data_IF_003354684446
#
_entry.id   IF_003354684446
#
_cell.length_a   1.000
_cell.length_b   1.000
_cell.length_c   1.000
_cell.angle_alpha   90.00
_cell.angle_beta   90.00
_cell.angle_gamma   90.00
#
_symmetry.space_group_name_H-M   'P 1'
#
loop_
_entity.id
_entity.type
_entity.pdbx_description
1 polymer ?
#
# COMPACT_ATOMS: atom_id res chain seq x y z
N UNK A 1 -43.36 21.04 -0.23
CA UNK A 1 -42.35 20.42 0.59
C UNK A 1 -41.34 20.55 -0.33
N UNK A 2 -40.38 21.64 0.01
CA UNK A 2 -39.16 21.84 -0.72
C UNK A 2 -37.98 21.38 -0.55
N UNK A 3 -37.42 20.47 -1.21
CA UNK A 3 -35.99 20.37 -1.46
C UNK A 3 -34.87 21.20 -2.11
N UNK A 4 -34.10 22.05 -1.08
CA UNK A 4 -32.81 22.28 -1.14
C UNK A 4 -32.03 21.48 -2.25
N UNK A 5 -32.04 21.71 -3.20
CA UNK A 5 -30.47 21.20 -4.30
C UNK A 5 -29.39 22.23 -3.67
N UNK A 6 -28.64 21.69 -2.98
CA UNK A 6 -27.48 22.34 -2.56
C UNK A 6 -26.10 22.07 -3.07
N UNK A 7 -26.17 22.30 -4.89
CA UNK A 7 -24.83 22.86 -5.24
C UNK A 7 -23.72 22.80 -4.23
N UNK A 8 -22.94 22.11 -4.20
CA UNK A 8 -21.20 22.29 -4.02
C UNK A 8 -20.30 22.90 -5.07
N UNK A 9 -20.23 24.10 -5.61
CA UNK A 9 -19.21 24.89 -6.54
C UNK A 9 -17.71 24.82 -5.70
N UNK A 10 -16.91 23.74 -6.51
CA UNK A 10 -15.61 23.89 -5.99
C UNK A 10 -14.86 25.04 -6.74
N UNK A 11 -14.48 26.19 -5.20
CA UNK A 11 -13.62 27.25 -5.42
C UNK A 11 -12.45 27.05 -5.62
N UNK A 12 -11.68 27.29 -6.87
CA UNK A 12 -9.89 26.95 -7.01
C UNK A 12 -9.34 28.47 -6.97
N UNK A 13 -9.06 28.29 -5.82
CA UNK A 13 -8.62 29.83 -5.25
C UNK A 13 -6.62 30.08 -6.23
N UNK A 14 -7.11 31.01 -7.30
CA UNK A 14 -6.29 31.01 -8.04
C UNK A 14 -5.13 32.69 -6.79
N UNK A 15 -3.97 31.69 -6.33
CA UNK A 15 -2.98 32.68 -5.64
C UNK A 15 -2.53 33.88 -7.14
N UNK A 16 -2.59 34.96 -7.19
CA UNK A 16 -1.81 36.23 -7.72
C UNK A 16 -0.65 36.58 -7.02
N UNK A 17 0.32 36.55 -7.55
CA UNK A 17 1.61 36.68 -7.47
C UNK A 17 2.09 37.05 -8.45
N UNK A 18 2.12 38.97 -7.91
CA UNK A 18 2.72 39.82 -9.01
C UNK A 18 3.93 39.73 -9.78
N UNK A 19 4.10 39.91 -11.08
CA UNK A 19 5.65 40.09 -11.66
C UNK A 19 6.21 39.06 -12.43
N UNK A 20 6.10 38.15 -13.12
CA UNK A 20 6.77 37.68 -13.58
C UNK A 20 6.50 37.66 -15.33
N UNK A 21 7.53 37.64 -16.09
CA UNK A 21 7.11 37.70 -17.61
C UNK A 21 6.13 36.31 -18.11
N UNK A 22 4.88 36.22 -17.77
CA UNK A 22 3.90 35.07 -18.37
C UNK A 22 3.99 35.00 -19.58
N UNK A 23 4.92 34.12 -19.98
CA UNK A 23 4.59 33.69 -22.01
C UNK A 23 3.07 33.46 -21.99
N UNK A 24 2.44 34.52 -22.78
CA UNK A 24 0.86 34.22 -22.99
C UNK A 24 0.76 32.57 -23.99
N UNK A 25 0.57 31.54 -23.04
CA UNK A 25 0.27 30.35 -23.46
C UNK A 25 -1.06 30.67 -24.06
N UNK A 26 -1.39 29.80 -25.25
CA UNK A 26 -2.44 29.34 -25.86
C UNK A 26 -3.52 28.97 -24.78
N UNK A 27 -4.32 29.94 -24.60
CA UNK A 27 -5.68 29.24 -23.51
C UNK A 27 -6.16 27.96 -24.02
N UNK A 28 -5.65 26.48 -23.46
CA UNK A 28 -5.90 25.67 -23.78
C UNK A 28 -7.51 25.20 -23.61
N UNK A 29 -8.20 24.86 -24.51
CA UNK A 29 -9.21 24.67 -24.37
C UNK A 29 -9.40 23.02 -23.60
N UNK A 30 -10.34 22.64 -22.47
CA UNK A 30 -10.83 21.10 -22.14
C UNK A 30 -12.36 20.96 -22.15
N UNK A 31 -12.53 19.55 -22.17
CA UNK A 31 -14.06 19.41 -21.91
C UNK A 31 -13.63 17.59 -21.16
N UNK A 32 -14.50 17.88 -19.90
CA UNK A 32 -14.63 16.78 -19.51
C UNK A 32 -15.88 16.11 -19.01
N UNK A 33 -16.54 15.21 -19.40
CA UNK A 33 -17.93 14.31 -19.47
C UNK A 33 -17.61 13.71 -18.48
N UNK A 34 -18.39 13.48 -17.57
CA UNK A 34 -18.65 12.49 -16.39
C UNK A 34 -19.52 11.67 -17.07
N UNK A 35 -20.26 10.37 -16.77
CA UNK A 35 -21.63 9.56 -17.34
C UNK A 35 -21.50 9.14 -16.17
N UNK A 36 -22.93 9.51 -15.62
CA UNK A 36 -23.69 9.00 -14.46
C UNK A 36 -24.16 7.67 -14.10
N UNK A 37 -24.49 7.50 -15.69
CA UNK A 37 -24.83 5.69 -16.12
C UNK A 37 -23.81 5.15 -16.20
N UNK A 38 -23.01 5.29 -16.74
CA UNK A 38 -21.75 4.21 -16.82
C UNK A 38 -20.72 4.37 -15.26
N UNK A 39 -21.59 3.48 -14.51
CA UNK A 39 -20.57 2.79 -13.36
C UNK A 39 -19.41 1.96 -13.94
N UNK A 40 -18.42 2.54 -12.83
CA UNK A 40 -16.86 1.40 -13.22
C UNK A 40 -16.58 0.31 -11.91
N UNK A 41 -17.30 0.55 -11.08
CA UNK A 41 -17.44 -0.27 -9.78
C UNK A 41 -17.16 1.03 -8.58
N UNK A 42 -17.55 0.07 -7.47
CA UNK A 42 -17.14 0.28 -5.97
C UNK A 42 -15.69 0.86 -6.16
N UNK A 43 -15.56 2.13 -4.97
CA UNK A 43 -14.66 2.25 -4.65
C UNK A 43 -14.06 1.91 -3.10
N UNK A 44 -13.25 0.97 -3.25
CA UNK A 44 -13.05 0.30 -1.68
C UNK A 44 -12.41 0.91 -1.01
N UNK A 45 -12.35 1.51 -0.03
CA UNK A 45 -11.85 2.29 1.30
C UNK A 45 -10.18 1.83 1.15
N UNK A 46 -9.85 0.49 1.13
CA UNK A 46 -8.38 0.16 1.27
C UNK A 46 -7.44 0.19 0.37
N UNK A 47 -8.15 1.03 -0.92
CA UNK A 47 -6.90 2.01 -2.09
C UNK A 47 -6.39 3.46 -1.01
N UNK A 48 -6.98 3.85 -0.11
CA UNK A 48 -6.10 5.09 0.90
C UNK A 48 -5.22 4.12 1.76
N UNK A 49 -4.70 2.81 1.90
CA UNK A 49 -3.55 2.11 2.74
C UNK A 49 -2.43 2.82 2.34
N UNK A 50 -1.65 2.19 3.74
CA UNK A 50 -0.29 3.12 3.79
C UNK A 50 0.59 1.25 4.03
N UNK A 51 2.09 1.83 3.63
CA UNK A 51 2.64 0.83 4.52
C UNK A 51 3.45 0.81 5.48
N UNK A 52 4.05 0.26 6.24
CA UNK A 52 5.51 0.37 6.88
C UNK A 52 6.34 -1.16 7.33
N UNK A 53 7.65 -0.32 7.23
CA UNK A 53 8.81 -1.14 7.66
C UNK A 53 9.75 -1.27 8.56
N UNK A 54 10.41 -2.12 9.44
CA UNK A 54 11.54 -2.02 9.69
C UNK A 54 12.64 -1.43 9.43
N UNK A 55 12.40 0.01 8.82
CA UNK A 55 13.47 0.18 7.72
C UNK A 55 13.60 2.10 7.70
N UNK A 56 15.17 1.92 8.48
CA UNK A 56 15.31 3.71 9.20
C UNK A 56 14.65 4.19 9.73
N UNK A 57 14.20 5.05 10.35
CA UNK A 57 13.53 5.97 11.04
C UNK A 57 11.92 5.51 10.73
N UNK A 58 10.62 4.26 10.25
CA UNK A 58 10.06 4.34 9.77
C UNK A 58 9.07 3.72 11.27
N UNK A 59 9.76 2.73 11.98
CA UNK A 59 9.20 2.26 12.94
C UNK A 59 9.13 3.16 14.26
N UNK A 60 11.20 2.96 14.50
CA UNK A 60 12.00 3.93 15.70
C UNK A 60 12.07 4.84 15.36
N UNK A 61 11.40 5.87 15.97
CA UNK A 61 11.65 7.23 15.46
C UNK A 61 10.63 7.40 14.90
N UNK A 62 9.82 6.89 14.34
CA UNK A 62 8.54 6.92 13.26
C UNK A 62 7.09 6.86 14.28
N UNK A 63 6.89 5.35 14.22
CA UNK A 63 5.74 5.13 15.15
C UNK A 63 5.71 5.19 16.43
N UNK A 64 7.04 4.47 16.76
CA UNK A 64 7.33 4.12 17.92
C UNK A 64 8.77 4.10 18.36
N UNK A 65 8.59 5.60 19.74
CA UNK A 65 9.69 5.58 20.12
C UNK A 65 9.50 5.96 22.23
N UNK A 66 9.55 4.80 22.19
CA UNK A 66 9.46 4.89 23.86
C UNK A 66 10.49 6.21 24.73
N UNK A 67 9.93 6.69 25.48
CA UNK A 67 11.02 8.26 26.33
C UNK A 67 10.66 9.38 25.95
N UNK A 68 10.07 9.24 24.62
CA UNK A 68 9.52 10.47 23.74
C UNK A 68 8.44 11.21 24.58
N UNK A 69 8.94 13.05 25.02
CA UNK A 69 7.45 13.52 25.52
C UNK A 69 6.47 13.41 24.37
N UNK A 70 6.75 13.13 23.08
CA UNK A 70 5.57 13.24 22.03
C UNK A 70 5.09 11.62 21.74
N UNK A 71 5.43 10.46 22.79
CA UNK A 71 5.37 9.28 22.68
C UNK A 71 4.21 9.11 24.20
N UNK A 72 3.19 8.27 23.96
CA UNK A 72 2.48 8.00 24.94
C UNK A 72 2.98 7.08 25.88
N UNK A 73 2.59 6.41 26.68
CA UNK A 73 2.99 5.66 28.40
C UNK A 73 3.67 4.33 27.60
N UNK A 74 2.68 3.70 26.46
CA UNK A 74 3.57 2.65 25.81
C UNK A 74 4.43 2.87 24.37
N UNK A 75 4.63 4.24 24.34
CA UNK A 75 6.29 4.72 23.05
C UNK A 75 5.08 5.00 22.00
N UNK A 76 4.29 4.84 21.45
CA UNK A 76 3.32 5.65 20.33
C UNK A 76 3.29 6.81 20.20
N UNK A 77 4.12 7.28 19.16
CA UNK A 77 4.03 8.86 19.09
C UNK A 77 2.70 9.07 18.30
N UNK A 78 2.00 10.22 19.87
CA UNK A 78 0.42 10.73 19.74
C UNK A 78 0.28 11.45 18.52
N UNK A 79 1.81 12.76 17.79
CA UNK A 79 1.61 13.28 16.45
C UNK A 79 1.77 12.65 15.67
N UNK A 80 2.83 11.22 15.13
CA UNK A 80 2.06 10.31 13.85
C UNK A 80 1.10 9.92 14.10
N UNK A 81 0.33 9.34 15.20
CA UNK A 81 -0.97 9.11 15.36
C UNK A 81 -1.93 10.02 14.72
N UNK A 82 -2.23 10.75 15.21
CA UNK A 82 -3.01 11.99 14.80
C UNK A 82 -3.03 12.61 13.44
N UNK A 83 -1.66 12.57 12.74
CA UNK A 83 -1.49 12.53 11.36
C UNK A 83 -2.05 11.70 10.29
N UNK A 84 -1.62 10.31 10.67
CA UNK A 84 -2.39 8.77 10.24
C UNK A 84 -3.87 9.38 10.57
N UNK A 85 -4.27 9.85 11.15
CA UNK A 85 -5.97 10.00 11.46
C UNK A 85 -6.08 10.93 10.34
N UNK A 86 -5.65 12.56 10.55
CA UNK A 86 -5.53 12.75 9.55
C UNK A 86 -5.74 12.94 8.00
N UNK A 87 -4.73 11.76 7.71
CA UNK A 87 -4.52 11.34 6.34
C UNK A 87 -5.66 10.04 5.94
N UNK A 88 -6.71 9.68 6.83
CA UNK A 88 -7.58 8.91 7.06
C UNK A 88 -7.23 7.44 6.26
N UNK A 89 -5.97 6.90 6.61
CA UNK A 89 -5.56 5.79 5.77
C UNK A 89 -5.98 4.25 6.17
N UNK A 90 -6.66 3.87 5.49
CA UNK A 90 -7.48 2.74 5.82
C UNK A 90 -7.22 1.27 6.44
N UNK A 91 -5.82 1.04 5.99
CA UNK A 91 -5.17 -0.11 6.44
C UNK A 91 -3.75 0.09 6.27
N UNK A 92 -3.33 -0.82 6.83
CA UNK A 92 -1.40 -0.38 7.54
C UNK A 92 -0.69 -1.63 6.77
N UNK A 93 0.04 -1.84 6.23
CA UNK A 93 1.30 -2.95 5.26
C UNK A 93 1.96 -2.95 6.86
N UNK A 94 2.22 -4.46 7.35
CA UNK A 94 3.70 -4.36 7.93
C UNK A 94 3.90 -6.26 8.33
N UNK A 95 5.06 -6.42 8.47
CA UNK A 95 6.29 -5.19 8.87
C UNK A 95 7.29 -5.10 7.93
N UNK A 96 7.18 -5.13 6.43
CA UNK A 96 7.87 -4.61 5.67
C UNK A 96 8.00 -5.53 4.16
N UNK A 97 8.28 -4.90 3.53
CA UNK A 97 9.21 -5.04 2.07
C UNK A 97 10.02 -6.41 1.79
N UNK A 98 11.28 -5.91 1.75
CA UNK A 98 12.52 -6.76 1.99
C UNK A 98 12.82 -7.24 3.47
N UNK A 99 12.80 -6.68 4.68
CA UNK A 99 12.60 -7.09 5.81
C UNK A 99 11.88 -8.32 5.84
N UNK A 100 10.44 -8.72 5.62
CA UNK A 100 9.75 -9.55 5.74
C UNK A 100 10.43 -10.66 5.69
N UNK A 101 11.36 -11.26 4.60
CA UNK A 101 11.84 -12.23 4.06
C UNK A 101 12.77 -12.51 5.23
N UNK A 102 13.29 -11.56 6.30
CA UNK A 102 14.28 -12.87 7.55
C UNK A 102 13.52 -11.99 8.35
N UNK A 103 12.17 -11.92 8.72
CA UNK A 103 11.55 -11.74 9.85
C UNK A 103 10.87 -12.79 10.74
N UNK A 104 10.98 -13.18 11.38
CA UNK A 104 10.32 -14.59 12.41
C UNK A 104 9.79 -13.78 13.66
N UNK A 105 8.20 -13.59 13.26
CA UNK A 105 7.12 -13.07 13.96
C UNK A 105 7.49 -13.33 15.49
N UNK A 106 7.50 -14.63 15.48
CA UNK A 106 7.73 -15.24 17.14
C UNK A 106 8.86 -14.62 18.14
N UNK A 107 9.47 -14.12 17.00
CA UNK A 107 10.56 -13.09 18.45
C UNK A 107 10.13 -11.57 18.44
N UNK A 108 9.27 -11.08 18.28
CA UNK A 108 8.61 -9.89 18.38
C UNK A 108 7.26 -9.86 19.43
N UNK A 109 7.00 -11.10 20.01
CA UNK A 109 5.98 -11.00 20.99
C UNK A 109 6.44 -11.25 22.31
N UNK A 110 5.57 -11.05 22.93
CA UNK A 110 5.62 -11.54 24.60
C UNK A 110 6.67 -10.16 24.86
N UNK A 111 7.21 -10.77 26.54
CA UNK A 111 7.40 -9.43 27.35
C UNK A 111 8.84 -8.87 26.39
N UNK A 112 9.22 -7.78 26.33
CA UNK A 112 9.76 -6.86 25.26
C UNK A 112 11.73 -6.93 25.61
N UNK A 113 11.76 -6.91 27.20
CA UNK A 113 12.90 -7.09 27.77
C UNK A 113 13.54 -8.80 27.62
N UNK A 114 12.70 -9.98 26.94
CA UNK A 114 12.91 -11.06 26.61
C UNK A 114 13.14 -11.66 25.61
N UNK A 115 13.10 -10.29 24.51
CA UNK A 115 13.04 -10.40 23.30
C UNK A 115 14.37 -10.37 22.47
N UNK A 116 14.86 -11.35 21.52
CA UNK A 116 15.91 -11.52 21.01
C UNK A 116 16.34 -10.38 19.85
N UNK A 117 17.61 -9.36 20.10
CA UNK A 117 18.14 -8.65 19.03
C UNK A 117 18.71 -9.33 17.64
N UNK A 118 17.87 -9.10 16.51
CA UNK A 118 18.68 -10.17 15.26
C UNK A 118 19.52 -9.02 14.79
N UNK A 119 20.19 -9.56 13.53
CA UNK A 119 20.74 -8.90 12.75
C UNK A 119 19.55 -8.97 11.32
N UNK A 120 19.08 -7.52 11.35
CA UNK A 120 18.24 -7.57 10.17
C UNK A 120 19.07 -7.72 8.76
N UNK A 121 18.66 -8.50 8.10
CA UNK A 121 19.57 -9.14 6.55
C UNK A 121 19.22 -8.49 5.35
N UNK A 122 18.21 -7.75 5.32
CA UNK A 122 17.44 -6.86 4.54
C UNK A 122 18.34 -5.31 4.64
N UNK A 123 18.46 -4.57 5.47
CA UNK A 123 18.88 -3.56 5.33
C UNK A 123 20.37 -3.06 6.34
N UNK A 124 20.91 -4.44 7.20
CA UNK A 124 21.89 -4.20 7.53
C UNK A 124 21.90 -3.74 9.08
N UNK A 125 21.22 -3.66 9.95
CA UNK A 125 21.34 -3.01 11.45
C UNK A 125 20.66 -3.66 11.91
N UNK A 126 20.48 -3.47 13.62
CA UNK A 126 20.66 -4.45 14.49
C UNK A 126 18.64 -4.62 15.06
N UNK A 127 17.58 -5.60 14.78
CA UNK A 127 16.47 -5.38 14.81
C UNK A 127 16.22 -5.85 16.40
N UNK A 128 16.00 -4.67 17.30
CA UNK A 128 15.45 -5.24 18.47
C UNK A 128 14.43 -6.11 19.05
N UNK A 129 13.18 -6.18 18.19
CA UNK A 129 12.26 -6.74 18.30
C UNK A 129 11.42 -5.97 19.42
N UNK A 130 11.68 -4.86 19.41
CA UNK A 130 10.67 -4.12 20.80
C UNK A 130 9.20 -3.69 20.25
N UNK A 131 9.29 -3.27 18.80
CA UNK A 131 7.72 -3.52 18.14
C UNK A 131 7.01 -4.68 17.09
N UNK A 132 6.60 -5.60 18.03
CA UNK A 132 6.40 -6.35 16.93
C UNK A 132 4.55 -6.75 16.97
N UNK A 133 4.07 -7.78 16.92
CA UNK A 133 2.54 -8.21 16.35
C UNK A 133 1.98 -7.07 17.34
N UNK A 134 1.94 -7.64 18.35
CA UNK A 134 0.69 -6.94 19.59
C UNK A 134 0.92 -5.24 19.47
N UNK A 135 2.00 -4.65 19.45
CA UNK A 135 2.32 -3.40 19.33
C UNK A 135 1.87 -3.04 18.37
N UNK A 136 2.05 -3.33 16.90
CA UNK A 136 1.42 -3.15 15.73
C UNK A 136 -0.28 -2.96 15.56
N UNK A 137 -0.43 -3.78 15.97
CA UNK A 137 -2.25 -4.10 16.30
C UNK A 137 -2.46 -3.17 16.95
N UNK A 138 -1.81 -2.10 17.76
CA UNK A 138 -2.49 -1.80 19.59
C UNK A 138 -2.43 -0.51 17.98
N UNK A 139 -1.13 -0.24 17.61
CA UNK A 139 -1.07 1.26 17.25
C UNK A 139 -2.24 1.35 16.22
N UNK A 140 -2.33 0.12 15.02
CA UNK A 140 -4.08 0.15 14.47
C UNK A 140 -5.02 0.86 14.93
N UNK A 141 -5.09 -0.02 16.37
CA UNK A 141 -6.59 0.02 17.07
C UNK A 141 -6.56 1.88 17.21
N UNK A 142 -5.30 2.84 17.80
CA UNK A 142 -5.46 3.78 17.82
C UNK A 142 -5.22 4.76 17.05
N UNK A 143 -4.80 4.03 15.73
CA UNK A 143 -4.96 4.75 14.47
C UNK A 143 -6.14 5.08 13.85
N UNK A 144 -6.87 4.10 13.98
CA UNK A 144 -8.55 3.47 13.40
C UNK A 144 -7.83 3.15 12.46
N UNK A 145 -7.17 2.63 11.58
CA UNK A 145 -6.56 1.44 10.35
C UNK A 145 -6.66 0.22 10.84
N UNK A 146 -6.86 -0.64 9.72
CA UNK A 146 -7.08 -2.21 9.98
C UNK A 146 -5.26 -2.53 9.79
N UNK A 147 -5.03 -3.56 10.14
CA UNK A 147 -3.73 -4.61 10.24
C UNK A 147 -3.94 -5.11 8.86
N UNK A 148 -2.95 -4.86 8.15
CA UNK A 148 -2.71 -5.90 7.09
C UNK A 148 -0.78 -6.28 7.35
N UNK A 149 -0.81 -7.71 7.20
CA UNK A 149 0.50 -8.93 7.58
C UNK A 149 0.95 -9.13 6.34
N UNK A 150 1.87 -9.08 6.00
CA UNK A 150 2.96 -10.03 5.40
C UNK A 150 3.75 -11.39 5.70
N UNK A 151 3.47 -12.10 5.80
CA UNK A 151 4.06 -13.38 5.97
C UNK A 151 5.59 -13.86 5.55
N UNK A 152 6.38 -14.58 6.51
CA UNK A 152 7.96 -14.93 5.73
C UNK A 152 7.88 -15.86 4.76
N UNK A 153 7.95 -15.73 3.38
CA UNK A 153 8.02 -16.73 2.67
C UNK A 153 9.28 -16.79 1.63
N UNK A 154 10.60 -16.17 2.54
CA UNK A 154 11.85 -15.90 2.28
C UNK A 154 12.07 -17.28 2.98
N UNK A 155 13.06 -16.99 4.17
CA UNK A 155 13.80 -17.35 5.04
C UNK A 155 12.60 -19.04 6.14
N UNK A 156 11.43 -18.15 5.72
CA UNK A 156 10.21 -18.78 6.93
C UNK A 156 9.70 -20.06 6.36
N UNK A 157 8.62 -20.68 7.30
CA UNK A 157 8.29 -21.96 6.82
C UNK A 157 6.54 -21.78 7.09
N UNK A 158 5.85 -22.90 6.46
CA UNK A 158 4.44 -22.63 5.98
C UNK A 158 3.95 -22.85 7.24
N UNK A 159 4.71 -23.69 8.11
CA UNK A 159 4.38 -23.77 10.05
C UNK A 159 4.21 -22.41 10.30
N UNK A 160 5.12 -21.60 10.29
CA UNK A 160 5.19 -20.39 10.90
C UNK A 160 4.34 -19.41 10.50
N UNK A 161 3.85 -19.09 9.03
CA UNK A 161 2.93 -18.46 8.62
C UNK A 161 1.64 -19.07 9.37
N UNK A 162 1.12 -20.24 9.39
CA UNK A 162 -0.36 -20.56 9.77
C UNK A 162 0.27 -20.34 11.20
N UNK A 163 0.88 -20.51 12.15
CA UNK A 163 0.89 -20.12 13.37
C UNK A 163 0.83 -18.87 13.60
N UNK A 164 1.35 -17.76 13.37
CA UNK A 164 0.98 -16.24 13.16
C UNK A 164 -0.50 -16.29 12.91
N UNK A 165 -1.43 -16.68 12.28
CA UNK A 165 -2.91 -16.59 11.92
C UNK A 165 -3.22 -17.10 13.26
N UNK A 166 -3.09 -18.33 13.70
CA UNK A 166 -3.24 -19.06 14.94
C UNK A 166 -3.27 -18.19 16.18
N UNK A 167 -2.11 -17.54 16.40
CA UNK A 167 -1.82 -16.64 17.29
C UNK A 167 -2.80 -15.26 17.33
N UNK A 168 -3.29 -14.77 15.62
CA UNK A 168 -3.88 -13.26 16.01
C UNK A 168 -5.27 -13.54 15.74
N UNK A 169 -5.94 -14.68 15.34
CA UNK A 169 -7.29 -14.81 15.04
C UNK A 169 -7.89 -15.96 15.80
N UNK A 170 -7.15 -17.07 16.77
CA UNK A 170 -7.97 -17.67 17.34
C UNK A 170 -7.99 -17.53 18.70
N UNK A 171 -9.42 -17.85 19.27
CA UNK A 171 -9.80 -17.26 20.43
C UNK A 171 -8.95 -17.74 21.65
N UNK A 172 -9.40 -19.44 21.69
CA UNK A 172 -8.35 -19.79 22.94
C UNK A 172 -8.40 -21.26 22.66
N UNK A 173 -7.67 -21.70 23.56
CA UNK A 173 -7.33 -23.38 23.30
C UNK A 173 -6.94 -23.98 23.08
N UNK A 174 -5.43 -23.16 22.17
CA UNK A 174 -4.55 -23.87 21.30
C UNK A 174 -3.18 -22.77 21.70
N UNK A 175 -2.32 -23.93 21.29
CA UNK A 175 -1.04 -23.07 22.02
C UNK A 175 -0.35 -21.63 21.78
N UNK A 176 -1.01 -21.20 20.30
CA UNK A 176 -0.82 -19.90 20.47
C UNK A 176 -1.68 -18.81 20.53
N UNK A 177 -2.72 -18.99 20.50
CA UNK A 177 -4.02 -18.62 21.08
C UNK A 177 -4.12 -17.94 22.53
N UNK A 178 -3.39 -19.32 23.00
CA UNK A 178 -3.26 -19.39 24.79
C UNK A 178 -1.93 -18.46 25.33
N UNK A 179 -0.77 -18.50 24.54
CA UNK A 179 0.20 -17.40 24.15
C UNK A 179 0.44 -16.22 24.27
N UNK A 180 -0.86 -15.45 23.11
CA UNK A 180 -1.13 -14.57 23.04
C UNK A 180 -1.78 -14.04 24.38
N UNK A 181 -2.96 -14.59 24.87
CA UNK A 181 -3.63 -14.26 26.07
C UNK A 181 -2.44 -14.28 27.79
N UNK A 182 -1.66 -15.36 27.30
CA UNK A 182 -0.96 -15.18 28.45
C UNK A 182 0.27 -13.55 27.87
N UNK A 183 0.43 -13.42 26.86
CA UNK A 183 0.63 -12.32 26.53
C UNK A 183 -0.04 -10.41 26.92
N UNK A 184 -0.99 -10.83 27.56
CA UNK A 184 -1.55 -10.11 27.90
C UNK A 184 -2.94 -9.33 27.31
N UNK A 185 -3.16 -10.15 25.59
CA UNK A 185 -3.92 -9.82 24.80
C UNK A 185 -5.28 -11.38 24.70
N UNK A 186 -5.93 -10.86 25.85
CA UNK A 186 -7.12 -11.91 25.73
C UNK A 186 -7.90 -11.68 25.32
N UNK A 187 -8.48 -11.12 23.99
CA UNK A 187 -9.27 -11.07 22.83
C UNK A 187 -8.33 -11.27 21.83
N UNK A 188 -8.92 -12.13 20.45
CA UNK A 188 -8.22 -12.42 19.61
C UNK A 188 -7.88 -10.72 18.66
N UNK A 189 -7.13 -10.85 17.94
CA UNK A 189 -6.48 -9.96 17.57
C UNK A 189 -7.16 -9.73 16.01
N UNK A 190 -7.89 -9.97 15.00
CA UNK A 190 -8.69 -10.54 14.08
C UNK A 190 -8.00 -9.64 12.52
N UNK A 191 -6.92 -10.24 12.68
CA UNK A 191 -6.32 -10.08 11.81
C UNK A 191 -7.31 -10.43 10.17
N UNK A 192 -7.49 -9.53 9.26
CA UNK A 192 -8.05 -10.05 7.84
C UNK A 192 -7.08 -9.86 7.03
N UNK A 193 -5.85 -9.55 6.74
CA UNK A 193 -5.06 -9.08 5.26
C UNK A 193 -4.12 -9.84 5.77
N UNK A 194 -3.77 -11.11 4.64
CA UNK A 194 -2.37 -11.40 4.69
C UNK A 194 -1.42 -11.23 3.09
N UNK A 195 -0.04 -10.77 3.69
CA UNK A 195 0.15 -11.30 2.46
C UNK A 195 1.18 -12.49 2.43
N UNK A 196 1.31 -13.12 1.02
CA UNK A 196 2.16 -14.26 0.85
C UNK A 196 3.52 -14.06 0.83
N UNK A 197 4.40 -13.74 1.50
CA UNK A 197 5.88 -12.96 0.81
C UNK A 197 5.82 -11.69 0.39
N UNK A 198 6.94 -11.28 -0.01
CA UNK A 198 7.06 -9.78 -0.44
C UNK A 198 7.88 -9.97 -1.70
N UNK A 199 7.56 -9.45 -2.99
CA UNK A 199 8.65 -9.46 -4.55
C UNK A 199 9.50 -10.06 -4.79
N UNK A 200 8.97 -12.18 -4.23
CA UNK A 200 9.27 -12.84 -4.29
C UNK A 200 10.10 -13.22 -5.50
N UNK A 201 9.35 -12.44 -7.19
CA UNK A 201 9.93 -12.21 -8.20
C UNK A 201 11.44 -11.70 -8.49
N UNK A 202 11.99 -10.36 -7.55
CA UNK A 202 12.47 -9.58 -7.36
C UNK A 202 13.92 -10.31 -7.07
N UNK A 203 15.42 -10.33 -7.67
CA UNK A 203 16.60 -10.96 -6.98
C UNK A 203 17.00 -10.40 -6.09
N UNK A 204 16.66 -9.01 -5.56
CA UNK A 204 17.07 -8.56 -4.57
C UNK A 204 16.12 -8.97 -3.71
N UNK A 205 15.54 -9.69 -3.97
CA UNK A 205 14.66 -10.06 -2.56
C UNK A 205 15.33 -11.44 -1.56
N UNK A 206 15.33 -11.60 -0.56
CA UNK A 206 15.79 -12.90 0.26
C UNK A 206 15.09 -14.00 0.21
N UNK A 207 15.31 -15.07 -0.35
CA UNK A 207 15.03 -16.54 -0.76
C UNK A 207 13.72 -15.85 -1.61
N UNK A 208 14.11 -15.09 -2.83
CA UNK A 208 13.57 -15.11 -4.29
C UNK A 208 13.38 -16.52 -5.10
N UNK A 209 12.56 -16.68 -5.22
CA UNK A 209 12.40 -17.85 -6.54
C UNK A 209 11.69 -17.80 -7.75
N UNK A 210 11.79 -18.06 -8.45
CA UNK A 210 11.20 -18.50 -9.70
C UNK A 210 9.43 -18.99 -9.22
N UNK A 211 8.64 -18.40 -10.57
CA UNK A 211 7.25 -18.57 -10.35
C UNK A 211 6.47 -19.52 -9.88
N UNK A 212 6.81 -20.52 -10.64
CA UNK A 212 6.69 -22.40 -10.14
C UNK A 212 6.96 -22.87 -8.62
N UNK A 213 8.38 -22.34 -7.86
CA UNK A 213 8.57 -22.62 -7.14
C UNK A 213 7.40 -21.88 -6.05
N UNK A 214 7.77 -20.44 -5.88
CA UNK A 214 6.73 -19.59 -5.18
C UNK A 214 5.19 -19.80 -5.61
N UNK A 215 4.82 -20.20 -6.47
CA UNK A 215 3.27 -20.87 -6.65
C UNK A 215 3.30 -22.08 -5.81
N UNK A 216 4.36 -22.66 -5.84
CA UNK A 216 4.00 -24.00 -5.46
C UNK A 216 4.09 -23.67 -3.76
N UNK A 217 4.94 -23.28 -3.13
CA UNK A 217 5.34 -22.79 -1.84
C UNK A 217 3.98 -22.11 -1.14
N UNK A 218 3.78 -21.23 -1.65
CA UNK A 218 2.53 -19.94 -1.45
C UNK A 218 1.10 -20.85 -1.37
N UNK A 219 0.98 -22.13 -2.58
CA UNK A 219 -0.21 -22.84 -2.35
C UNK A 219 -0.61 -23.56 -1.54
N UNK A 220 0.74 -24.17 -0.83
CA UNK A 220 0.96 -24.83 0.66
C UNK A 220 0.49 -23.95 1.78
N UNK A 221 1.34 -22.84 2.14
CA UNK A 221 1.04 -22.14 2.87
C UNK A 221 -0.24 -21.39 2.97
N UNK A 222 -0.94 -20.86 1.92
CA UNK A 222 -2.47 -20.75 1.65
C UNK A 222 -3.50 -21.66 2.60
N UNK A 223 -3.22 -22.72 1.50
CA UNK A 223 -4.28 -23.77 2.34
C UNK A 223 -4.17 -23.87 4.46
N UNK A 224 -2.62 -24.41 4.88
CA UNK A 224 -2.83 -23.98 6.11
C UNK A 224 -3.06 -22.59 7.01
N UNK A 225 -2.87 -21.88 5.92
CA UNK A 225 -3.24 -20.62 7.03
C UNK A 225 -4.92 -20.74 6.63
N UNK A 226 -5.57 -20.74 5.78
CA UNK A 226 -7.33 -20.94 5.73
C UNK A 226 -7.73 -22.04 6.22
N UNK A 227 -6.74 -22.82 6.46
CA UNK A 227 -7.60 -24.20 7.72
C UNK A 227 -7.66 -24.19 9.15
N UNK A 228 -6.95 -22.66 9.36
CA UNK A 228 -6.97 -22.30 10.96
C UNK A 228 -8.24 -21.04 10.88
N UNK A 229 -8.20 -20.30 9.78
CA UNK A 229 -8.83 -19.02 9.79
C UNK A 229 -9.54 -19.00 8.09
N UNK A 230 -10.68 -19.34 7.94
CA UNK A 230 -11.23 -18.95 6.40
C UNK A 230 -11.72 -17.97 5.68
N UNK A 231 -11.76 -16.82 7.20
CA UNK A 231 -11.93 -15.51 6.18
C UNK A 231 -11.00 -14.58 6.41
N UNK A 232 -9.71 -14.99 6.51
CA UNK A 232 -8.88 -14.52 6.42
C UNK A 232 -8.61 -14.39 4.56
N UNK A 233 -8.25 -12.59 4.45
CA UNK A 233 -7.85 -12.25 3.03
C UNK A 233 -6.56 -12.79 2.36
N UNK A 234 -6.24 -13.85 1.49
CA UNK A 234 -4.90 -13.54 0.82
C UNK A 234 -4.58 -12.91 -0.15
N UNK A 235 -3.25 -12.21 0.00
CA UNK A 235 -2.67 -11.47 -0.93
C UNK A 235 -1.70 -12.07 -1.69
N UNK A 236 -1.22 -12.84 -2.88
CA UNK A 236 -0.47 -13.41 -3.52
C UNK A 236 0.46 -12.40 -3.72
N UNK A 237 2.44 -12.24 -3.84
CA UNK A 237 2.67 -11.93 -4.49
C UNK A 237 3.25 -11.76 -5.99
N UNK A 238 2.21 -10.61 -6.66
CA UNK A 238 2.23 -10.58 -8.17
C UNK A 238 3.63 -9.97 -8.53
N UNK A 239 3.83 -8.90 -9.62
CA UNK A 239 4.88 -8.48 -10.33
C UNK A 239 5.66 -7.07 -9.52
N UNK A 240 6.80 -7.35 -9.33
CA UNK A 240 7.66 -6.15 -8.53
C UNK A 240 8.79 -5.87 -9.42
N UNK A 241 9.42 -7.02 -10.58
CA UNK A 241 10.52 -6.70 -11.31
C UNK A 241 9.66 -6.71 -12.40
N UNK A 242 9.43 -5.43 -13.46
CA UNK A 242 9.30 -5.52 -14.88
C UNK A 242 9.79 -5.62 -16.16
N UNK A 243 11.09 -5.57 -15.59
CA UNK A 243 12.48 -6.02 -16.50
C UNK A 243 12.91 -7.22 -17.09
N UNK A 244 11.55 -8.32 -16.24
CA UNK A 244 11.44 -10.00 -17.01
C UNK A 244 10.42 -10.38 -17.20
N UNK A 245 10.07 -11.17 -17.22
CA UNK A 245 8.70 -12.15 -18.14
C UNK A 245 7.82 -11.76 -16.90
N UNK A 246 7.52 -11.02 -16.11
CA UNK A 246 6.01 -10.33 -15.01
C UNK A 246 4.92 -11.23 -15.44
N UNK A 247 4.71 -11.06 -16.38
CA UNK A 247 3.22 -11.26 -17.28
C UNK A 247 3.18 -13.03 -17.35
N UNK A 248 4.20 -13.51 -17.26
CA UNK A 248 4.15 -14.96 -16.89
C UNK A 248 4.56 -15.60 -15.58
N UNK A 249 5.17 -14.74 -14.76
CA UNK A 249 4.91 -14.61 -13.32
C UNK A 249 3.52 -14.20 -13.00
N UNK A 250 3.26 -13.77 -13.19
CA UNK A 250 1.41 -13.30 -12.57
C UNK A 250 0.61 -14.43 -13.09
N UNK A 251 0.74 -14.74 -14.06
CA UNK A 251 -0.13 -15.58 -15.17
C UNK A 251 0.31 -17.32 -13.98
N UNK A 252 1.33 -17.93 -13.82
CA UNK A 252 2.13 -18.45 -13.19
C UNK A 252 1.14 -18.74 -11.82
N UNK A 253 1.83 -17.76 -10.86
CA UNK A 253 1.12 -17.30 -9.22
C UNK A 253 -0.40 -17.55 -9.78
N UNK A 254 -1.26 -17.08 -10.57
CA UNK A 254 -2.81 -17.23 -10.15
C UNK A 254 -3.02 -18.85 -10.41
N UNK A 255 -2.39 -19.44 -11.47
CA UNK A 255 -2.97 -20.52 -12.01
C UNK A 255 -2.42 -21.71 -10.76
N UNK A 256 -1.25 -21.68 -9.77
CA UNK A 256 -1.28 -22.02 -8.54
C UNK A 256 -2.17 -21.76 -7.57
N UNK A 257 -2.85 -20.42 -7.42
CA UNK A 257 -3.32 -20.15 -6.12
C UNK A 257 -4.89 -19.62 -6.39
N UNK A 258 -5.59 -19.79 -7.73
CA UNK A 258 -6.68 -19.45 -7.99
C UNK A 258 -7.51 -19.93 -7.29
N UNK A 259 -7.78 -21.04 -6.61
CA UNK A 259 -8.59 -21.08 -5.64
C UNK A 259 -8.29 -21.08 -3.89
N UNK A 260 -7.54 -19.74 -4.03
CA UNK A 260 -7.23 -19.45 -2.20
C UNK A 260 -6.73 -17.96 -2.54
N UNK A 261 -6.07 -17.46 -3.53
CA UNK A 261 -5.74 -15.86 -3.64
C UNK A 261 -7.63 -15.16 -3.79
N UNK A 262 -7.44 -13.86 -2.51
CA UNK A 262 -8.61 -12.96 -2.72
C UNK A 262 -7.65 -11.90 -3.52
N UNK A 263 -6.13 -11.59 -3.51
CA UNK A 263 -5.93 -10.80 -3.99
C UNK A 263 -4.26 -11.30 -4.87
N UNK A 264 -4.35 -10.47 -5.57
CA UNK A 264 -2.51 -10.41 -6.64
C UNK A 264 -1.72 -9.07 -6.55
N UNK A 265 -0.78 -9.17 -5.56
CA UNK A 265 -0.17 -7.87 -5.87
C UNK A 265 0.94 -7.46 -6.82
N UNK A 266 0.62 -6.21 -7.17
CA UNK A 266 1.57 -5.36 -8.17
C UNK A 266 2.04 -4.27 -7.42
N UNK A 267 3.80 -3.85 -8.06
CA UNK A 267 4.70 -2.55 -6.58
C UNK A 267 4.48 -2.09 -8.22
N UNK A 268 4.82 -0.44 -8.19
CA UNK A 268 5.51 0.33 -8.85
C UNK A 268 5.94 1.55 -8.25
N UNK A 269 7.22 1.55 -8.51
CA UNK A 269 7.85 3.22 -8.14
C UNK A 269 8.36 3.67 -9.49
N UNK A 270 8.45 5.08 -9.30
CA UNK A 270 8.64 6.10 -10.62
C UNK A 270 9.61 6.87 -9.54
N UNK A 271 10.11 7.55 -10.90
CA UNK A 271 11.52 8.44 -10.61
C UNK A 271 11.35 9.68 -11.64
N UNK A 272 12.35 10.53 -11.14
CA UNK A 272 12.52 11.80 -12.52
C UNK A 272 13.85 12.21 -12.36
N UNK A 273 14.52 11.20 -12.48
CA UNK A 273 16.31 11.70 -12.56
C UNK A 273 16.89 11.99 -13.76
N UNK A 274 16.13 12.50 -15.13
CA UNK A 274 16.16 12.94 -15.89
C UNK A 274 15.70 14.40 -16.11
N UNK A 275 15.48 14.83 -14.30
CA UNK A 275 14.56 15.82 -14.69
C UNK A 275 13.81 16.80 -15.86
N UNK A 276 12.46 15.91 -16.37
CA UNK A 276 11.82 15.44 -17.63
C UNK A 276 10.25 15.83 -17.07
N UNK A 277 10.20 16.96 -16.56
CA UNK A 277 8.80 17.01 -15.72
C UNK A 277 7.23 16.44 -16.49
N UNK A 278 7.61 16.18 -18.35
CA UNK A 278 6.31 15.60 -18.89
C UNK A 278 6.50 13.78 -18.50
N UNK A 279 7.64 13.58 -18.87
CA UNK A 279 7.82 12.32 -18.93
C UNK A 279 7.72 11.88 -17.78
N UNK A 280 8.01 12.61 -16.42
CA UNK A 280 7.36 11.91 -15.32
C UNK A 280 6.38 12.05 -14.97
N UNK A 281 5.15 12.90 -15.60
CA UNK A 281 4.06 13.35 -15.17
C UNK A 281 3.67 11.86 -16.07
N UNK A 282 3.62 10.84 -17.07
CA UNK A 282 3.66 10.04 -17.77
C UNK A 282 3.79 8.68 -17.31
N UNK A 283 4.79 8.76 -16.24
CA UNK A 283 5.79 7.28 -15.87
C UNK A 283 4.57 6.62 -15.21
N UNK A 284 3.15 6.90 -14.40
CA UNK A 284 2.22 5.99 -14.08
C UNK A 284 1.35 5.20 -14.62
N UNK A 285 1.36 6.11 -16.14
CA UNK A 285 0.33 4.91 -17.32
C UNK A 285 1.02 3.73 -17.04
N UNK A 286 2.22 3.54 -16.92
CA UNK A 286 3.05 1.81 -17.01
C UNK A 286 1.83 1.51 -15.64
N UNK A 287 1.73 1.78 -14.88
CA UNK A 287 0.50 0.92 -13.76
C UNK A 287 -0.68 1.13 -14.28
N UNK A 288 -1.49 1.50 -14.97
CA UNK A 288 -2.40 1.13 -15.59
C UNK A 288 -2.29 0.35 -16.92
N UNK A 289 -1.57 0.07 -17.22
CA UNK A 289 -1.07 -1.12 -18.55
C UNK A 289 -0.91 -2.20 -17.48
N UNK A 290 0.04 -2.83 -16.31
CA UNK A 290 -0.06 -3.58 -15.33
C UNK A 290 -1.63 -3.76 -15.17
N UNK A 291 -2.20 -2.98 -14.40
CA UNK A 291 -3.57 -3.46 -13.76
C UNK A 291 -4.40 -4.38 -14.94
N UNK A 292 -4.60 -3.56 -16.42
CA UNK A 292 -5.02 -4.59 -17.49
C UNK A 292 -4.94 -5.60 -17.63
N UNK A 293 -3.51 -5.68 -17.91
CA UNK A 293 -3.01 -6.93 -18.15
C UNK A 293 -3.05 -8.23 -17.00
N UNK A 294 -2.87 -7.64 -15.79
CA UNK A 294 -3.36 -8.28 -15.15
C UNK A 294 -4.85 -8.86 -14.40
N UNK A 295 -5.80 -8.08 -14.88
CA UNK A 295 -6.93 -7.90 -14.91
C UNK A 295 -7.11 -9.07 -15.94
N UNK A 296 -6.85 -9.51 -17.05
CA UNK A 296 -6.89 -10.15 -18.12
C UNK A 296 -6.51 -11.70 -17.50
N UNK A 297 -5.32 -11.70 -16.36
CA UNK A 297 -4.81 -12.87 -16.28
C UNK A 297 -5.35 -13.50 -14.96
N UNK A 298 -5.98 -12.81 -14.24
CA UNK A 298 -7.61 -13.28 -13.43
C UNK A 298 -8.45 -13.42 -13.95
N UNK A 299 -9.03 -12.86 -14.75
CA UNK A 299 -10.23 -13.44 -15.56
C UNK A 299 -10.12 -14.98 -16.37
N UNK A 300 -8.73 -14.87 -16.99
CA UNK A 300 -8.26 -16.60 -17.56
C UNK A 300 -7.81 -17.23 -15.95
N UNK A 301 -7.83 -17.14 -15.14
CA UNK A 301 -7.68 -18.17 -13.81
C UNK A 301 -8.67 -18.50 -13.34
N UNK A 302 -9.84 -17.24 -12.71
CA UNK A 302 -10.98 -17.52 -12.20
C UNK A 302 -11.66 -18.42 -13.18
N UNK A 303 -12.13 -18.30 -14.95
CA UNK A 303 -12.35 -19.48 -15.54
C UNK A 303 -12.30 -20.52 -15.57
N UNK A 304 -10.36 -20.72 -15.53
CA UNK A 304 -9.96 -22.24 -15.29
C UNK A 304 -10.51 -22.75 -14.09
N UNK A 305 -10.56 -21.98 -13.13
CA UNK A 305 -10.71 -22.37 -11.90
C UNK A 305 -12.92 -22.85 -11.64
N UNK A 306 -13.30 -22.50 -12.99
CA UNK A 306 -14.63 -22.10 -12.23
C UNK A 306 -15.31 -21.42 -11.16
N UNK A 307 -14.49 -20.62 -10.73
CA UNK A 307 -14.42 -20.01 -9.40
C UNK A 307 -15.35 -18.11 -9.90
N UNK A 308 -16.63 -18.24 -8.76
CA UNK A 308 -17.13 -17.44 -8.99
C UNK A 308 -16.90 -16.03 -7.92
N UNK A 309 -15.92 -16.14 -6.87
CA UNK A 309 -15.72 -14.93 -5.69
C UNK A 309 -14.26 -14.36 -6.64
N UNK A 310 -14.60 -13.17 -6.38
CA UNK A 310 -13.47 -12.04 -7.53
C UNK A 310 -12.50 -12.50 -6.90
N UNK A 311 -11.40 -12.30 -7.35
CA UNK A 311 -9.33 -12.40 -6.99
C UNK A 311 -9.55 -10.96 -7.81
N UNK A 312 -9.32 -10.08 -6.69
CA UNK A 312 -8.41 -8.36 -6.89
C UNK A 312 -7.03 -8.44 -7.04
N UNK A 313 -7.07 -7.00 -7.83
CA UNK A 313 -5.67 -6.30 -7.23
C UNK A 313 -5.59 -5.60 -6.52
N UNK A 314 -4.49 -5.85 -5.86
CA UNK A 314 -3.66 -5.33 -4.60
C UNK A 314 -2.73 -3.94 -4.90
N UNK A 315 -2.75 -3.19 -5.21
CA UNK A 315 -1.82 -2.32 -5.66
C UNK A 315 -0.80 -1.79 -4.70
N UNK A 316 -0.23 -2.94 -3.95
CA UNK A 316 0.16 -2.35 -1.87
C UNK A 316 2.05 -1.86 -2.07
N UNK A 317 2.40 -1.71 -3.20
CA UNK A 317 3.30 -1.05 -3.14
C UNK A 317 4.02 0.18 -3.94
N UNK A 318 3.34 1.61 -3.91
CA UNK A 318 3.29 2.58 -4.89
C UNK A 318 4.02 3.62 -4.41
N UNK A 319 5.32 4.12 -5.12
CA UNK A 319 5.49 5.64 -4.44
C UNK A 319 6.46 6.32 -5.82
N UNK A 320 7.04 7.39 -5.60
CA UNK A 320 7.65 8.20 -6.13
C UNK A 320 9.43 7.99 -5.57
N UNK A 321 10.65 7.63 -5.70
CA UNK A 321 11.75 7.46 -5.29
C UNK A 321 12.97 7.09 -6.05
N UNK A 322 13.71 8.13 -5.93
CA UNK A 322 15.07 8.32 -6.26
C UNK A 322 15.96 9.44 -5.53
N UNK A 323 15.05 10.06 -5.54
CA UNK A 323 16.54 11.46 -4.17
C UNK A 323 16.31 10.88 -2.64
N UNK A 324 16.54 9.92 -2.48
CA UNK A 324 16.23 9.37 -0.86
C UNK A 324 17.38 9.99 -0.28
N UNK A 325 17.38 10.37 1.14
CA UNK A 325 18.94 10.90 1.74
C UNK A 325 18.47 10.48 3.17
N UNK A 326 19.46 10.95 4.25
CA UNK A 326 19.28 10.68 5.61
C UNK A 326 20.55 9.78 5.66
N UNK A 327 20.92 9.81 7.08
CA UNK A 327 21.93 8.71 7.46
C UNK A 327 21.87 7.20 7.16
N UNK A 328 20.28 6.99 6.52
CA UNK A 328 20.53 5.50 6.55
C UNK A 328 20.02 5.81 4.91
N UNK A 329 19.92 7.10 4.02
CA UNK A 329 19.59 6.53 2.84
C UNK A 329 18.23 6.38 2.04
N UNK A 330 17.45 6.74 3.08
CA UNK A 330 15.57 6.50 2.73
C UNK A 330 14.76 7.31 2.75
N UNK A 331 15.41 8.87 3.61
CA UNK A 331 14.14 9.52 3.93
C UNK A 331 14.35 10.66 2.10
N UNK A 332 13.26 11.12 1.94
CA UNK A 332 13.07 11.70 0.89
C UNK A 332 11.89 12.76 0.69
N UNK A 333 12.48 13.86 0.34
CA UNK A 333 11.66 15.06 0.49
C UNK A 333 10.90 15.76 -1.07
N UNK A 334 9.54 15.63 -0.87
CA UNK A 334 8.37 15.64 -2.01
C UNK A 334 8.73 17.39 -2.12
N UNK A 335 8.46 17.48 -3.68
CA UNK A 335 7.80 18.66 -3.93
C UNK A 335 6.25 18.52 -4.54
N UNK A 336 5.39 19.82 -5.43
CA UNK A 336 4.67 19.56 -6.08
C UNK A 336 4.82 18.56 -7.09
N UNK A 337 5.44 18.68 -7.88
CA UNK A 337 5.68 17.14 -8.96
C UNK A 337 5.64 15.70 -8.60
N UNK A 338 5.61 15.51 -7.43
CA UNK A 338 5.70 14.38 -6.62
C UNK A 338 3.88 14.27 -6.74
N UNK A 339 3.52 15.52 -5.56
CA UNK A 339 2.16 15.20 -5.09
C UNK A 339 1.19 14.87 -6.46
N UNK A 340 1.43 15.67 -7.51
CA UNK A 340 0.87 15.47 -9.17
C UNK A 340 1.25 13.83 -9.18
N UNK A 341 2.08 13.20 -9.41
CA UNK A 341 2.33 11.78 -9.85
C UNK A 341 1.76 11.02 -8.86
N UNK A 342 1.62 10.96 -7.62
CA UNK A 342 0.58 10.51 -6.49
C UNK A 342 -1.07 10.84 -7.14
N UNK A 343 -1.50 12.19 -7.62
CA UNK A 343 -2.80 12.21 -7.38
C UNK A 343 -2.97 11.00 -8.91
N UNK A 344 -1.85 11.07 -9.76
CA UNK A 344 -2.13 10.39 -11.20
C UNK A 344 -2.57 8.71 -10.52
N UNK A 345 -1.94 8.31 -10.14
CA UNK A 345 -1.82 7.10 -9.06
C UNK A 345 -3.32 6.73 -8.49
N UNK A 346 -3.62 7.45 -7.82
CA UNK A 346 -5.07 7.40 -7.02
C UNK A 346 -6.12 7.73 -8.18
N UNK A 347 -6.36 8.32 -9.18
CA UNK A 347 -7.11 8.19 -10.37
C UNK A 347 -6.83 7.21 -11.39
N UNK A 348 -5.99 6.07 -11.29
CA UNK A 348 -5.68 4.87 -11.92
C UNK A 348 -6.46 3.76 -10.67
N UNK A 349 -5.79 4.22 -9.63
CA UNK A 349 -6.97 3.51 -8.53
C UNK A 349 -8.40 3.58 -8.85
N UNK A 350 -8.98 4.85 -8.66
CA UNK A 350 -10.47 5.15 -8.64
C UNK A 350 -10.77 4.56 -9.95
N UNK A 351 -10.62 5.22 -11.17
CA UNK A 351 -10.41 4.32 -13.13
C UNK A 351 -10.75 2.76 -12.62
N UNK A 352 -10.41 2.42 -11.86
CA UNK A 352 -10.12 0.64 -11.77
C UNK A 352 -10.75 0.21 -10.47
N UNK A 353 -11.55 0.82 -10.37
CA UNK A 353 -12.08 0.38 -8.89
C UNK A 353 -13.26 -1.40 -9.05
N UNK A 354 -13.41 -1.19 -10.23
CA UNK A 354 -14.01 -2.86 -10.49
C UNK A 354 -12.88 -4.15 -10.21
N UNK A 355 -11.96 -3.48 -10.20
CA UNK A 355 -10.45 -4.73 -9.56
C UNK A 355 -9.74 -4.25 -9.14
N UNK A 356 -9.10 -2.94 -8.79
CA UNK A 356 -8.16 -2.55 -7.49
C UNK A 356 -9.06 -2.24 -6.03
N UNK A 357 -8.93 -3.39 -5.31
CA UNK A 357 -9.45 -2.91 -4.40
C UNK A 357 -8.60 -2.79 -3.30
N UNK A 358 -7.09 -2.47 -3.22
CA UNK A 358 -6.20 -2.26 -2.15
C UNK A 358 -4.95 -1.49 -3.09
N UNK A 359 -4.55 -1.08 -2.11
CA UNK A 359 -3.71 0.17 -2.49
C UNK A 359 -3.03 0.51 -1.07
N UNK A 360 -1.39 0.86 -1.33
CA UNK A 360 -0.80 0.91 0.23
C UNK A 360 0.10 1.72 -0.66
N UNK A 361 0.35 3.16 -0.10
CA UNK A 361 1.22 3.76 -0.38
C UNK A 361 2.58 3.71 0.84
N UNK A 362 3.77 3.40 -0.18
CA UNK A 362 5.27 3.06 0.68
C UNK A 362 5.56 4.42 0.64
N UNK A 363 6.01 4.68 2.00
CA UNK A 363 6.02 4.37 3.16
C UNK A 363 5.37 5.25 3.90
N UNK A 364 4.46 5.13 5.29
CA UNK A 364 3.29 6.29 6.06
C UNK A 364 4.28 7.40 6.75
N UNK A 365 5.53 6.76 7.14
CA UNK A 365 6.68 7.84 8.08
C UNK A 365 7.95 7.47 7.58
N UNK A 366 8.35 9.04 7.61
CA UNK A 366 10.00 9.20 7.74
C UNK A 366 10.53 8.69 6.00
N UNK A 367 10.38 7.31 5.90
CA UNK A 367 11.39 6.68 4.61
C UNK A 367 10.28 6.99 3.63
N UNK A 368 10.79 7.55 2.61
CA UNK A 368 9.67 7.98 1.10
C UNK A 368 8.32 8.04 1.79
N UNK A 369 8.06 8.79 2.51
CA UNK A 369 6.21 8.92 3.14
C UNK A 369 5.85 10.14 3.23
N UNK A 370 4.57 10.31 3.11
CA UNK A 370 4.01 11.45 3.63
C UNK A 370 4.28 12.34 4.48
N UNK A 371 4.27 11.49 6.08
CA UNK A 371 4.29 12.21 7.17
C UNK A 371 6.04 12.13 7.29
N UNK A 372 6.51 13.26 8.39
CA UNK A 372 7.91 13.20 8.49
C UNK A 372 7.88 13.77 10.00
N UNK A 373 8.40 13.20 10.82
CA UNK A 373 9.31 13.37 11.98
C UNK A 373 10.32 13.64 12.58
N UNK A 374 10.65 14.76 13.58
CA UNK A 374 11.54 14.92 14.68
C UNK A 374 10.93 14.73 15.75
N UNK A 375 12.40 14.95 16.65
CA UNK A 375 12.45 15.20 18.51
C UNK A 375 11.42 16.44 18.42
N UNK A 376 11.34 17.31 17.79
CA UNK A 376 10.43 18.18 18.00
C UNK A 376 8.75 18.30 17.44
N UNK A 377 8.35 17.21 16.59
CA UNK A 377 7.14 16.67 16.35
C UNK A 377 7.11 16.32 14.75
N UNK A 378 5.79 15.98 14.16
CA UNK A 378 5.78 15.72 12.96
C UNK A 378 5.36 17.08 11.35
N UNK A 379 5.10 16.24 10.57
CA UNK A 379 4.86 17.39 9.28
C UNK A 379 4.39 16.87 8.68
N UNK A 380 3.56 17.75 6.73
CA UNK A 380 2.85 16.86 6.35
C UNK A 380 3.44 17.20 5.44
N UNK A 381 4.33 16.22 4.20
CA UNK A 381 4.54 16.78 2.59
C UNK A 381 3.91 16.77 1.95
N UNK A 382 4.66 17.15 0.86
CA UNK A 382 3.28 17.55 -0.09
C UNK A 382 2.48 16.77 -1.36
N UNK A 383 2.83 15.36 -0.87
CA UNK A 383 2.20 14.09 -1.33
C UNK A 383 1.09 13.82 -0.03
N UNK A 384 1.16 14.10 1.04
CA UNK A 384 -0.10 13.76 2.27
C UNK A 384 -1.16 14.26 1.48
N UNK A 385 -1.27 15.26 1.06
CA UNK A 385 -2.50 16.47 0.44
C UNK A 385 -3.15 15.43 -0.87
N UNK A 386 -2.59 15.17 -1.89
CA UNK A 386 -3.34 14.47 -2.46
C UNK A 386 -3.99 12.50 -1.87
N UNK A 387 -3.60 12.41 -0.76
CA UNK A 387 -4.34 11.14 -0.19
C UNK A 387 -5.19 11.27 0.50
N UNK A 388 -4.44 12.38 1.41
CA UNK A 388 -6.04 13.17 2.30
C UNK A 388 -7.21 13.59 1.52
N UNK A 389 -7.07 14.23 0.54
CA UNK A 389 -7.80 14.76 -0.14
C UNK A 389 -8.91 13.52 -1.08
N UNK A 390 -8.30 13.09 -1.61
CA UNK A 390 -9.34 11.43 -2.20
C UNK A 390 -9.52 10.23 -1.30
N UNK A 391 -9.06 10.35 0.11
CA UNK A 391 -9.12 9.80 1.09
C UNK A 391 -10.75 10.20 1.94
N UNK A 392 -10.98 11.61 1.87
CA UNK A 392 -11.70 12.44 2.17
C UNK A 392 -13.25 12.28 1.46
N UNK A 393 -12.65 12.50 -0.35
CA UNK A 393 -13.72 13.15 -1.43
C UNK A 393 -14.12 12.26 -2.32
N UNK A 394 -13.00 11.11 -2.49
CA UNK A 394 -13.42 10.23 -3.74
C UNK A 394 -14.08 8.93 -3.03
N UNK A 395 -15.05 8.70 -2.57
CA UNK A 395 -15.87 7.15 -2.13
C UNK A 395 -17.14 7.03 -3.18
N UNK A 396 -17.90 6.19 -2.82
CA UNK A 396 -19.07 5.24 -3.71
C UNK A 396 -18.13 4.87 -4.66
N UNK A 397 -19.01 4.88 -5.68
CA UNK A 397 -18.92 4.52 -7.34
C UNK A 397 -18.06 5.20 -8.08
N UNK A 398 -16.73 4.15 -8.85
CA UNK A 398 -16.03 5.29 -9.76
C UNK A 398 -17.05 5.22 -11.40
N UNK A 399 -17.05 6.41 -11.88
CA UNK A 399 -17.73 7.02 -13.05
C UNK A 399 -16.77 6.76 -13.97
N UNK A 400 -17.55 6.49 -15.53
CA UNK A 400 -16.78 6.44 -16.67
C UNK A 400 -16.60 8.06 -16.87
N UNK A 401 -15.37 8.60 -17.36
CA UNK A 401 -14.77 9.67 -17.65
C UNK A 401 -14.48 9.87 -19.13
N UNK A 402 -14.79 11.16 -19.83
CA UNK A 402 -14.38 11.26 -21.16
C UNK A 402 -13.50 12.43 -21.42
N UNK A 403 -12.39 12.90 -21.19
CA UNK A 403 -11.53 14.02 -21.15
C UNK A 403 -10.83 14.16 -23.07
N UNK A 404 -11.47 15.84 -23.10
CA UNK A 404 -11.39 15.94 -24.31
C UNK A 404 -10.12 17.63 -24.23
N UNK A 405 -8.95 17.19 -24.27
CA UNK A 405 -8.01 18.38 -23.86
C UNK A 405 -6.57 18.36 -25.03
N UNK A 406 -6.06 19.95 -24.49
CA UNK A 406 -4.33 19.37 -25.26
C UNK A 406 -3.82 18.60 -24.84
N UNK A 407 -2.58 18.16 -25.80
CA UNK A 407 -2.12 16.79 -25.74
C UNK A 407 -0.75 17.20 -25.62
N UNK A 408 0.62 16.70 -24.55
CA UNK A 408 2.08 16.58 -25.80
C UNK A 408 2.40 15.47 -26.01
N UNK A 409 3.42 15.91 -26.74
CA UNK A 409 4.06 14.08 -27.49
C UNK A 409 5.05 13.41 -26.41
N UNK A 410 5.02 12.42 -26.24
CA UNK A 410 6.28 11.65 -25.88
C UNK A 410 6.00 10.09 -26.32
N UNK A 411 7.37 9.55 -26.66
CA UNK A 411 8.00 8.55 -26.91
C UNK A 411 6.78 8.18 -28.00
N UNK A 412 6.22 8.80 -29.09
CA UNK A 412 5.25 8.68 -30.11
C UNK A 412 4.04 8.73 -30.24
N UNK A 413 3.55 8.59 -28.80
CA UNK A 413 2.37 8.83 -28.36
C UNK A 413 1.82 10.32 -27.93
N UNK A 414 0.44 10.71 -27.83
CA UNK A 414 -0.34 11.45 -27.73
C UNK A 414 -0.35 11.80 -26.09
N UNK A 415 -0.28 12.25 -25.33
CA UNK A 415 -0.79 12.31 -23.61
C UNK A 415 -1.44 13.42 -23.34
N UNK A 416 -2.49 13.41 -22.67
CA UNK A 416 -3.47 15.02 -22.30
C UNK A 416 -2.72 15.61 -21.26
N UNK A 417 -3.00 16.68 -21.41
CA UNK A 417 -2.52 17.52 -20.20
C UNK A 417 -3.33 17.23 -18.66
N UNK A 418 -4.07 16.85 -19.23
CA UNK A 418 -5.55 16.27 -17.73
C UNK A 418 -5.27 14.55 -17.65
N UNK A 419 -5.18 14.51 -16.25
CA UNK A 419 -5.56 13.04 -15.84
C UNK A 419 -7.00 12.95 -14.82
N UNK A 420 -8.29 12.48 -15.12
CA UNK A 420 -9.53 12.78 -14.49
C UNK A 420 -9.68 10.97 -13.68
N UNK A 421 -10.32 10.97 -12.62
CA UNK A 421 -11.46 9.93 -12.33
C UNK A 421 -12.53 10.86 -11.55
N UNK A 422 -13.71 10.08 -11.76
CA UNK A 422 -15.11 10.72 -10.82
C UNK A 422 -15.24 9.77 -10.03
N UNK A 423 -16.03 10.13 -9.06
CA UNK A 423 -17.04 8.99 -7.67
C UNK A 423 -18.44 10.29 -7.56
N UNK A 424 -18.97 9.16 -7.55
CA UNK A 424 -20.54 9.65 -6.93
C UNK A 424 -21.08 9.06 -5.84
N UNK A 425 -20.77 9.41 -4.56
CA UNK A 425 -21.23 8.89 -3.35
C UNK A 425 -22.44 9.68 -2.96
#
# INVERSE_FOLDING_TARGET
MNLKRTMLAALVAAVLIPGGLWARGKTGNARIKVDIERQKGEIDRNIYGNFVEHLGRCIYGGLYEPGSPLSDEKGYRRDVLEATRALRTSLVRWPGGNFVSGYHWEDGIGPQAGRPTRIDLAWGFRESNAFGTDEFVEWCRRAATEPYFCVNLGTGTMDEARNWVEYCNVEKGTYWSDLRRRNGYEKPHKVKYWALGNEMDGQWQMGHKNAEDYGKFALETAKLMKWIDRDSKLVVAGSSDYNGNWIDWNRTVLEYLKNHADYIALHNYVENRSNDYYKFMATTRFAEKAIRITEGLIAEAMTKAERKDPIYIAFDEYNVWYRAKGEEGNEEVYNLEDALVVSTFLNIFVRNAHVVKMANMAQLVNVIAPIFSTKEGSWYQTIFYPLQLFATHCHGTSLDTFVDCDTYALGGERIPYLDVSAAYD
#
